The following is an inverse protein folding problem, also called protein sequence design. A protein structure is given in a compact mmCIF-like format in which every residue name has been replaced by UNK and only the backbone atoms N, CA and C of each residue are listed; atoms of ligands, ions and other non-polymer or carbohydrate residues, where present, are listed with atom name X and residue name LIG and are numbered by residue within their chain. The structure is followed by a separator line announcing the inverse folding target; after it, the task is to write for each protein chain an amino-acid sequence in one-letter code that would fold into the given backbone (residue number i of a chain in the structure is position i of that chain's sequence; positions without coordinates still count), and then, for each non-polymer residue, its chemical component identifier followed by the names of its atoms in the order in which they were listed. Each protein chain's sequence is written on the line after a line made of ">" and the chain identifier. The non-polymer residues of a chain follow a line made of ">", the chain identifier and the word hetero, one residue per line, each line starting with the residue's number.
data_IF_106086083305
#
_entry.id   IF_106086083305
#
_cell.length_a   1.000
_cell.length_b   1.000
_cell.length_c   1.000
_cell.angle_alpha   90.00
_cell.angle_beta   90.00
_cell.angle_gamma   90.00
#
_symmetry.space_group_name_H-M   'P 1'
#
loop_
_entity.id
_entity.type
_entity.pdbx_description
1 polymer ?
#
# COMPACT_ATOMS: atom_id res chain seq x y z
N UNK A 1 10.49 22.46 -13.34
CA UNK A 1 10.92 21.62 -13.29
C UNK A 1 9.22 21.15 -13.22
N UNK A 2 8.18 20.88 -13.93
CA UNK A 2 6.70 20.05 -14.20
C UNK A 2 7.06 19.18 -13.00
N UNK A 3 5.91 19.10 -11.80
CA UNK A 3 6.09 17.93 -11.08
C UNK A 3 4.92 17.15 -11.59
N UNK A 4 5.55 15.64 -11.73
CA UNK A 4 4.36 14.70 -12.83
C UNK A 4 3.25 14.78 -11.63
N UNK A 5 2.03 14.84 -11.81
CA UNK A 5 1.17 14.57 -11.08
C UNK A 5 0.59 13.34 -10.85
N UNK A 6 1.29 12.74 -9.58
CA UNK A 6 1.00 11.30 -9.53
C UNK A 6 -0.66 11.29 -8.61
N UNK A 7 -1.33 9.95 -9.65
CA UNK A 7 -2.36 9.46 -8.94
C UNK A 7 -1.98 9.09 -7.86
N UNK A 8 -3.21 9.71 -6.61
CA UNK A 8 -3.37 8.40 -5.18
C UNK A 8 -3.14 7.26 -5.59
N UNK A 9 -3.24 6.10 -4.63
CA UNK A 9 -3.32 4.87 -5.03
C UNK A 9 -4.54 4.33 -5.26
N UNK A 10 -5.75 5.10 -4.78
CA UNK A 10 -7.21 5.23 -5.09
C UNK A 10 -7.59 5.59 -6.12
N UNK A 11 -6.96 6.51 -6.97
CA UNK A 11 -7.21 6.56 -7.90
C UNK A 11 -6.53 5.52 -9.06
N UNK A 12 -5.29 5.29 -8.56
CA UNK A 12 -5.36 3.78 -9.82
C UNK A 12 -5.53 2.94 -9.55
N UNK A 13 -6.16 2.52 -8.35
CA UNK A 13 -7.18 1.44 -8.33
C UNK A 13 -8.05 1.53 -8.67
N UNK A 14 -8.92 2.77 -9.01
CA UNK A 14 -10.04 2.82 -9.87
C UNK A 14 -9.95 2.51 -11.16
N UNK A 15 -8.97 3.51 -11.69
CA UNK A 15 -8.88 3.41 -13.04
C UNK A 15 -8.14 2.13 -13.70
N UNK A 16 -7.36 1.24 -12.90
CA UNK A 16 -7.14 0.51 -13.02
C UNK A 16 -8.53 -1.02 -12.99
N UNK A 17 -9.30 -1.21 -12.29
CA UNK A 17 -10.38 -1.35 -12.33
C UNK A 17 -11.50 -1.14 -13.27
N UNK A 18 -11.31 0.26 -13.69
CA UNK A 18 -12.39 0.19 -15.18
C UNK A 18 -12.01 -0.18 -15.92
N UNK A 19 -10.41 -0.19 -16.83
CA UNK A 19 -9.90 -0.77 -17.69
C UNK A 19 -10.04 -2.04 -17.79
N UNK A 20 -10.17 -2.79 -16.39
CA UNK A 20 -10.49 -4.03 -16.68
C UNK A 20 -11.89 -4.46 -16.81
N UNK A 21 -12.82 -3.88 -16.25
CA UNK A 21 -14.22 -3.72 -16.58
C UNK A 21 -14.38 -4.20 -17.86
N UNK A 22 -14.07 -3.05 -18.44
CA UNK A 22 -13.82 -2.87 -19.95
C UNK A 22 -13.55 -3.73 -21.11
N UNK A 23 -12.76 -4.12 -20.37
CA UNK A 23 -11.86 -5.66 -21.05
C UNK A 23 -12.68 -6.95 -21.00
N UNK A 24 -12.89 -6.99 -19.78
CA UNK A 24 -13.24 -8.36 -19.41
C UNK A 24 -14.85 -8.28 -18.95
N UNK A 25 -15.53 -7.39 -19.11
CA UNK A 25 -16.55 -7.06 -18.26
C UNK A 25 -16.64 -7.57 -16.84
N UNK A 26 -17.53 -7.27 -16.25
CA UNK A 26 -17.30 -6.86 -14.57
C UNK A 26 -17.18 -8.16 -13.54
N UNK A 27 -17.78 -9.76 -14.38
CA UNK A 27 -17.58 -10.86 -13.53
C UNK A 27 -15.78 -11.49 -13.74
N UNK A 28 -15.79 -11.18 -14.51
CA UNK A 28 -14.30 -11.95 -14.99
C UNK A 28 -13.02 -10.80 -14.47
N UNK A 29 -13.32 -9.48 -14.53
CA UNK A 29 -12.37 -8.62 -13.64
C UNK A 29 -12.76 -8.78 -12.46
N UNK A 30 -12.99 -8.93 -11.83
CA UNK A 30 -13.40 -9.68 -11.09
C UNK A 30 -12.58 -10.70 -10.03
N UNK A 31 -13.05 -11.82 -11.02
CA UNK A 31 -12.12 -13.03 -10.99
C UNK A 31 -10.71 -13.23 -10.99
N UNK A 32 -10.42 -12.46 -12.30
CA UNK A 32 -9.19 -11.86 -12.36
C UNK A 32 -8.48 -11.22 -11.27
N UNK A 33 -9.63 -10.33 -10.79
CA UNK A 33 -8.54 -9.68 -9.54
C UNK A 33 -8.14 -10.78 -8.17
N UNK A 34 -8.98 -11.78 -7.81
CA UNK A 34 -9.10 -12.57 -6.98
C UNK A 34 -8.15 -13.76 -7.20
N UNK A 35 -7.16 -13.76 -8.44
CA UNK A 35 -6.60 -14.76 -8.83
C UNK A 35 -4.93 -14.29 -8.30
N UNK A 36 -5.16 -12.92 -8.08
CA UNK A 36 -3.94 -12.29 -7.25
C UNK A 36 -4.12 -13.22 -5.79
N UNK A 37 -3.29 -13.75 -5.63
CA UNK A 37 -3.52 -14.34 -4.12
C UNK A 37 -3.53 -13.54 -2.72
N UNK A 38 -4.87 -14.11 -2.19
CA UNK A 38 -4.86 -13.13 -0.91
C UNK A 38 -3.16 -12.82 -0.11
N UNK A 39 -2.83 -11.41 0.13
CA UNK A 39 -1.24 -10.85 0.74
C UNK A 39 -1.14 -12.32 1.42
N UNK A 40 0.03 -12.83 1.62
CA UNK A 40 0.71 -13.61 2.55
C UNK A 40 1.26 -13.09 3.63
N UNK A 41 1.22 -14.04 4.66
CA UNK A 41 1.86 -13.55 5.58
C UNK A 41 1.02 -13.39 7.16
N UNK A 42 1.01 -12.88 8.22
CA UNK A 42 0.46 -12.66 9.27
C UNK A 42 1.25 -11.23 9.79
N UNK A 43 0.53 -10.16 8.90
CA UNK A 43 0.98 -8.65 9.19
C UNK A 43 0.73 -8.24 11.23
N UNK A 44 0.08 -9.12 11.73
CA UNK A 44 0.02 -9.01 13.19
C UNK A 44 1.43 -9.54 14.11
N UNK A 45 1.78 -10.67 13.78
CA UNK A 45 3.18 -11.18 14.03
C UNK A 45 4.08 -9.99 13.51
N UNK A 46 4.37 -9.61 11.88
CA UNK A 46 5.20 -8.92 11.36
C UNK A 46 5.01 -7.77 12.02
N UNK A 47 4.38 -7.03 12.45
CA UNK A 47 4.34 -5.91 12.84
C UNK A 47 4.66 -5.54 14.63
N UNK A 48 4.34 -6.74 15.17
CA UNK A 48 4.83 -7.25 16.48
C UNK A 48 6.54 -7.26 16.77
N UNK A 49 7.07 -8.09 16.01
CA UNK A 49 8.29 -8.01 15.63
C UNK A 49 8.96 -6.72 14.91
N UNK A 50 8.91 -5.87 14.28
CA UNK A 50 9.07 -4.65 13.85
C UNK A 50 9.20 -3.75 14.79
N UNK A 51 7.95 -3.49 15.44
CA UNK A 51 8.05 -2.29 16.89
C UNK A 51 7.07 -2.85 18.00
N UNK A 52 7.54 -3.84 18.21
CA UNK A 52 6.69 -4.44 19.70
C UNK A 52 6.12 -3.93 20.29
N UNK A 53 6.24 -2.92 21.25
CA UNK A 53 5.14 -1.73 22.22
C UNK A 53 5.56 -0.42 22.22
N UNK A 54 6.27 -0.37 20.74
CA UNK A 54 6.98 1.14 20.50
C UNK A 54 5.40 1.96 20.54
N UNK A 55 5.58 3.25 20.72
CA UNK A 55 4.11 4.31 20.87
C UNK A 55 4.36 4.88 19.63
N UNK A 56 3.59 5.64 18.76
CA UNK A 56 3.32 6.31 17.47
C UNK A 56 4.67 7.66 17.40
N UNK A 57 4.90 7.96 19.00
CA UNK A 57 5.61 9.00 19.19
C UNK A 57 7.35 8.99 19.08
N UNK A 58 7.36 7.52 19.65
CA UNK A 58 8.42 6.97 19.96
C UNK A 58 9.14 6.43 18.23
N UNK A 59 8.14 5.94 17.70
CA UNK A 59 8.40 5.61 16.43
C UNK A 59 8.85 7.57 15.44
N UNK A 60 8.49 8.24 15.63
CA UNK A 60 8.37 9.65 14.74
C UNK A 60 10.15 10.18 15.50
N UNK A 61 10.25 10.43 17.00
CA UNK A 61 11.04 10.54 17.54
C UNK A 61 12.39 9.83 16.68
N UNK A 62 12.39 8.51 16.47
CA UNK A 62 13.28 7.51 16.01
C UNK A 62 13.13 8.05 14.54
N UNK A 63 12.51 8.04 13.56
CA UNK A 63 12.92 9.04 12.02
C UNK A 63 13.21 10.20 12.31
N UNK A 64 12.95 11.03 13.19
CA UNK A 64 13.71 12.43 13.30
C UNK A 64 14.85 12.36 13.71
N UNK A 65 15.48 11.64 14.99
CA UNK A 65 16.86 10.99 15.28
C UNK A 65 17.98 10.43 13.78
N UNK A 66 17.25 9.74 12.77
CA UNK A 66 17.91 9.35 11.90
C UNK A 66 18.83 10.55 10.84
N UNK A 67 17.49 11.46 10.93
CA UNK A 67 17.55 12.61 10.19
C UNK A 67 18.65 13.76 10.04
N UNK A 68 19.24 13.91 11.16
CA UNK A 68 20.53 14.45 11.63
C UNK A 68 21.22 13.91 11.14
N UNK A 69 22.42 14.93 10.27
CA UNK A 69 23.63 15.10 9.75
C UNK A 69 24.40 14.56 10.57
N UNK A 70 25.25 13.54 10.82
CA UNK A 70 26.19 13.77 12.01
C UNK A 70 27.13 15.16 11.79
#
# INVERSE_FOLDING_TARGET
>A
MRSARFRTPHELARLGFDALVEKLGPADALRFLLQYEAGKGDYTKTRRRLFGRKTVDAIVKDIGGRRRPR
#
